data_IF_621308747705
#
_entry.id   IF_621308747705
#
_cell.length_a   1.000
_cell.length_b   1.000
_cell.length_c   1.000
_cell.angle_alpha   90.00
_cell.angle_beta   90.00
_cell.angle_gamma   90.00
#
_symmetry.space_group_name_H-M   'P 1'
#
loop_
_entity.id
_entity.type
_entity.pdbx_description
1 polymer ?
#
# COMPACT_ATOMS: atom_id res chain seq x y z
N UNK A 1 0.47 -9.42 -11.32
CA UNK A 1 0.32 -10.13 -12.58
C UNK A 1 -0.78 -10.18 -13.21
N UNK A 2 -1.81 -9.98 -14.08
CA UNK A 2 -3.13 -10.31 -14.51
C UNK A 2 -3.48 -11.41 -15.81
N UNK A 3 -4.45 -11.68 -15.45
CA UNK A 3 -4.72 -12.94 -16.54
C UNK A 3 -6.22 -11.95 -17.43
N UNK A 4 -5.79 -12.04 -18.74
CA UNK A 4 -7.11 -12.02 -19.55
C UNK A 4 -8.00 -13.01 -19.63
N UNK A 5 -8.97 -13.31 -19.03
CA UNK A 5 -9.91 -14.10 -19.41
C UNK A 5 -10.38 -14.49 -20.26
N UNK A 6 -10.64 -13.41 -21.13
CA UNK A 6 -11.15 -13.57 -22.47
C UNK A 6 -10.03 -14.38 -23.76
N UNK A 7 -8.85 -13.65 -23.52
CA UNK A 7 -7.80 -14.38 -24.70
C UNK A 7 -6.76 -15.27 -23.84
N UNK A 8 -7.35 -15.40 -22.95
CA UNK A 8 -6.54 -16.78 -22.20
C UNK A 8 -5.16 -16.66 -22.21
N UNK A 9 -4.81 -15.43 -22.23
CA UNK A 9 -3.33 -14.64 -21.41
C UNK A 9 -3.33 -14.33 -20.05
N UNK A 10 -2.02 -14.29 -20.07
CA UNK A 10 -1.14 -14.15 -19.33
C UNK A 10 -0.14 -13.19 -19.20
N UNK A 11 -0.15 -11.29 -17.74
CA UNK A 11 0.66 -10.76 -18.16
C UNK A 11 1.66 -10.39 -16.94
N UNK A 12 2.62 -10.24 -16.80
CA UNK A 12 3.43 -9.14 -15.84
C UNK A 12 3.36 -8.41 -16.07
N UNK A 13 3.77 -7.53 -15.31
CA UNK A 13 4.13 -5.58 -15.33
C UNK A 13 4.51 -4.95 -14.25
N UNK A 14 5.68 -4.67 -14.16
CA UNK A 14 6.98 -3.97 -12.85
C UNK A 14 6.56 -2.56 -13.33
N UNK A 15 6.20 -2.10 -12.31
CA UNK A 15 6.16 -0.52 -11.84
C UNK A 15 7.52 -0.20 -11.33
N UNK A 16 8.68 0.44 -11.57
CA UNK A 16 9.60 1.19 -10.19
C UNK A 16 9.09 2.46 -9.84
N UNK A 17 8.95 2.81 -8.44
CA UNK A 17 8.81 3.77 -7.69
C UNK A 17 9.94 4.49 -7.00
N UNK A 18 10.02 5.14 -7.10
CA UNK A 18 11.35 6.07 -6.63
C UNK A 18 10.99 7.88 -5.85
N UNK A 19 11.57 8.31 -5.62
CA UNK A 19 11.68 9.97 -5.02
C UNK A 19 12.67 10.68 -6.02
N UNK A 20 12.35 11.69 -6.70
CA UNK A 20 13.77 12.18 -7.36
C UNK A 20 14.13 13.16 -6.22
N UNK A 21 15.27 14.10 -7.24
CA UNK A 21 16.00 15.02 -6.54
C UNK A 21 15.25 16.30 -6.08
N UNK A 22 14.12 16.27 -6.97
CA UNK A 22 13.22 17.80 -6.41
C UNK A 22 11.73 16.90 -5.74
N UNK A 23 12.03 16.03 -4.91
CA UNK A 23 11.47 15.44 -4.00
C UNK A 23 9.59 15.03 -3.72
N UNK A 24 9.79 14.86 -5.37
CA UNK A 24 8.24 14.40 -6.14
C UNK A 24 8.55 12.94 -6.26
N UNK A 25 7.33 11.87 -5.77
CA UNK A 25 7.14 10.75 -6.35
C UNK A 25 7.26 10.24 -7.56
N UNK A 26 7.94 9.29 -7.88
CA UNK A 26 7.66 9.05 -9.72
C UNK A 26 7.54 7.69 -9.39
N UNK A 27 6.37 7.38 -10.48
CA UNK A 27 5.68 5.99 -10.72
C UNK A 27 6.11 5.90 -12.22
N UNK A 28 7.09 4.70 -12.74
CA UNK A 28 6.91 4.76 -14.17
C UNK A 28 7.02 3.21 -14.52
N UNK A 29 6.17 2.58 -15.38
CA UNK A 29 5.99 1.41 -15.96
C UNK A 29 7.23 1.16 -16.35
N UNK A 30 8.10 0.18 -15.92
CA UNK A 30 9.21 -0.81 -16.80
C UNK A 30 8.94 -1.50 -17.75
N UNK A 31 8.19 -2.29 -17.50
CA UNK A 31 7.99 -3.21 -18.89
C UNK A 31 6.41 -3.64 -18.25
N UNK A 32 5.62 -4.66 -19.10
CA UNK A 32 4.70 -4.82 -19.35
C UNK A 32 4.67 -6.21 -20.40
N UNK A 33 4.83 -7.09 -19.91
CA UNK A 33 5.18 -8.42 -20.72
C UNK A 33 4.09 -9.63 -20.62
N UNK A 34 3.70 -10.30 -22.03
CA UNK A 34 2.81 -11.68 -21.78
C UNK A 34 3.98 -12.84 -21.28
N UNK A 35 3.17 -13.28 -20.46
CA UNK A 35 3.60 -14.53 -19.40
C UNK A 35 3.51 -15.47 -20.35
N UNK A 36 4.49 -16.56 -20.94
CA UNK A 36 4.37 -17.22 -22.12
C UNK A 36 3.54 -18.38 -21.30
N UNK A 37 2.51 -18.66 -22.38
CA UNK A 37 1.00 -19.30 -22.25
C UNK A 37 1.65 -21.11 -22.44
N UNK A 38 2.76 -21.72 -22.53
CA UNK A 38 2.90 -22.59 -22.92
C UNK A 38 3.85 -22.70 -21.34
N UNK A 39 4.08 -21.82 -20.37
CA UNK A 39 4.78 -22.53 -19.21
C UNK A 39 3.53 -22.27 -18.53
N UNK A 40 3.28 -23.22 -17.29
CA UNK A 40 2.93 -23.00 -16.34
C UNK A 40 3.38 -22.11 -15.08
N UNK A 41 2.28 -21.51 -14.33
CA UNK A 41 2.72 -19.81 -13.63
C UNK A 41 2.82 -20.73 -12.05
N UNK A 42 4.10 -21.73 -12.15
CA UNK A 42 5.18 -21.80 -11.11
C UNK A 42 5.86 -20.83 -10.57
N UNK A 43 6.36 -20.99 -9.08
CA UNK A 43 6.83 -20.44 -8.70
C UNK A 43 8.59 -20.07 -9.40
N UNK A 44 9.09 -21.22 -9.79
CA UNK A 44 10.20 -20.69 -10.66
C UNK A 44 10.05 -20.11 -12.06
N UNK A 45 9.46 -20.47 -12.94
CA UNK A 45 8.80 -19.46 -14.18
C UNK A 45 8.56 -18.62 -13.90
N UNK A 46 8.08 -18.02 -13.06
CA UNK A 46 7.88 -16.74 -12.21
C UNK A 46 8.97 -15.67 -12.11
N UNK A 47 9.43 -16.39 -11.30
CA UNK A 47 11.15 -15.91 -10.85
C UNK A 47 11.98 -15.86 -12.70
N UNK A 48 12.13 -16.50 -13.10
CA UNK A 48 12.96 -16.55 -14.32
C UNK A 48 12.73 -15.07 -15.10
N UNK A 49 10.90 -15.40 -14.98
CA UNK A 49 10.59 -14.03 -15.76
C UNK A 49 10.59 -12.86 -15.38
N UNK A 50 10.56 -12.73 -13.76
CA UNK A 50 11.51 -11.68 -13.05
C UNK A 50 12.49 -11.06 -13.32
N UNK A 51 13.77 -11.85 -12.80
CA UNK A 51 15.08 -11.71 -13.51
C UNK A 51 15.09 -11.72 -15.00
N UNK A 52 14.89 -12.00 -16.21
CA UNK A 52 14.68 -11.67 -17.72
C UNK A 52 14.18 -10.13 -18.12
N UNK A 53 13.06 -10.05 -17.19
CA UNK A 53 12.24 -8.92 -17.43
C UNK A 53 13.00 -7.36 -17.05
N UNK A 54 13.42 -7.98 -15.66
CA UNK A 54 14.45 -6.68 -14.86
C UNK A 54 15.49 -6.38 -15.57
N UNK A 55 16.59 -7.45 -16.12
CA UNK A 55 17.56 -7.49 -16.71
C UNK A 55 17.29 -6.42 -18.56
N UNK A 56 16.72 -7.00 -19.13
CA UNK A 56 16.45 -6.58 -20.51
C UNK A 56 16.16 -5.19 -20.19
N UNK A 57 15.30 -4.41 -18.77
CA UNK A 57 15.50 -2.92 -18.60
C UNK A 57 17.06 -2.33 -18.04
N UNK A 58 17.59 -3.03 -18.08
CA UNK A 58 19.08 -2.77 -17.31
C UNK A 58 18.97 -2.95 -16.09
N UNK A 59 17.95 -3.11 -15.38
CA UNK A 59 18.60 -3.89 -13.78
C UNK A 59 19.10 -4.77 -13.44
N UNK A 60 20.82 -5.19 -12.92
CA UNK A 60 21.58 -6.43 -12.80
C UNK A 60 21.04 -7.04 -11.88
N UNK A 61 21.19 -8.35 -11.78
CA UNK A 61 20.76 -9.15 -10.62
C UNK A 61 21.26 -8.69 -9.30
N UNK A 62 22.97 -8.03 -9.04
CA UNK A 62 23.18 -7.90 -7.86
C UNK A 62 22.43 -6.49 -7.20
N UNK A 63 21.71 -5.89 -8.25
CA UNK A 63 21.00 -4.68 -7.55
C UNK A 63 19.94 -5.17 -7.28
N UNK A 64 18.98 -6.66 -7.37
CA UNK A 64 17.80 -6.78 -6.73
C UNK A 64 18.11 -7.28 -5.65
N UNK A 65 19.05 -7.33 -4.27
CA UNK A 65 18.65 -7.50 -3.33
C UNK A 65 18.64 -6.20 -2.68
N UNK A 66 18.95 -5.17 -3.30
CA UNK A 66 18.21 -3.70 -2.79
C UNK A 66 17.33 -3.16 -3.14
N UNK A 67 16.36 -3.81 -3.99
CA UNK A 67 15.40 -3.51 -4.58
C UNK A 67 14.08 -3.85 -3.48
N UNK A 68 12.96 -3.14 -3.06
CA UNK A 68 11.46 -3.95 -2.33
C UNK A 68 10.42 -4.62 -3.49
N UNK A 69 10.63 -5.29 -3.20
CA UNK A 69 9.32 -6.17 -4.20
C UNK A 69 7.50 -6.00 -3.16
N UNK A 70 6.65 -5.35 -3.88
CA UNK A 70 5.25 -5.12 -3.64
C UNK A 70 5.10 -6.07 -4.52
N UNK A 71 3.47 -6.91 -4.40
CA UNK A 71 2.84 -7.93 -4.71
C UNK A 71 1.45 -8.12 -4.05
N UNK A 72 0.86 -8.81 -4.74
CA UNK A 72 -0.31 -9.72 -4.33
C UNK A 72 0.05 -10.36 -2.96
N UNK A 73 -0.88 -11.84 -2.70
CA UNK A 73 -0.30 -12.83 -1.92
C UNK A 73 -0.37 -13.85 -2.56
N UNK A 74 -0.49 -13.70 -3.92
CA UNK A 74 -0.71 -15.33 -4.53
C UNK A 74 0.45 -15.96 -4.35
N UNK A 75 0.32 -17.64 -4.33
CA UNK A 75 1.21 -18.38 -3.77
C UNK A 75 2.85 -18.58 -4.41
N UNK A 76 2.06 -18.48 -5.70
CA UNK A 76 3.24 -18.70 -7.00
C UNK A 76 4.43 -17.07 -7.08
N UNK A 77 3.80 -16.68 -6.60
CA UNK A 77 4.50 -14.85 -7.05
C UNK A 77 5.02 -14.87 -5.65
N UNK A 78 4.53 -14.88 -4.30
CA UNK A 78 5.49 -14.79 -3.12
C UNK A 78 5.93 -15.70 -2.73
N UNK A 79 6.22 -17.29 -3.43
CA UNK A 79 7.24 -18.11 -3.71
C UNK A 79 8.25 -17.50 -4.15
N UNK A 80 8.16 -17.08 -5.74
CA UNK A 80 8.86 -16.68 -6.80
C UNK A 80 9.63 -15.61 -6.25
N UNK A 81 9.56 -14.84 -5.31
CA UNK A 81 10.04 -13.66 -4.66
C UNK A 81 10.64 -13.65 -3.19
N UNK A 82 10.88 -15.05 -3.12
CA UNK A 82 11.17 -15.26 -1.53
C UNK A 82 13.02 -15.00 -1.14
N UNK A 83 13.66 -15.10 -2.23
CA UNK A 83 14.98 -14.69 -1.87
C UNK A 83 14.84 -13.35 -2.11
N UNK A 84 14.43 -11.94 -2.38
CA UNK A 84 14.19 -10.42 -2.31
C UNK A 84 13.66 -10.02 -0.98
N UNK A 85 14.10 -9.07 -0.78
CA UNK A 85 13.09 -8.06 0.12
C UNK A 85 12.05 -7.82 -0.43
N UNK A 86 10.28 -8.52 0.32
CA UNK A 86 9.25 -8.45 -0.08
C UNK A 86 8.05 -8.10 0.87
N UNK A 87 7.20 -7.13 0.53
CA UNK A 87 6.27 -6.84 1.07
C UNK A 87 4.41 -7.11 0.49
N UNK A 88 3.64 -7.58 1.13
CA UNK A 88 2.16 -7.61 0.64
C UNK A 88 1.69 -6.45 0.06
N UNK A 89 0.92 -6.55 -0.64
CA UNK A 89 -0.45 -5.52 -1.18
C UNK A 89 -0.86 -4.92 0.09
N UNK A 90 -1.39 -4.07 0.42
CA UNK A 90 -2.14 -4.07 1.36
C UNK A 90 -3.47 -3.85 1.46
N UNK A 91 -4.04 -3.21 0.24
CA UNK A 91 -5.13 -3.24 -0.36
C UNK A 91 -5.49 -4.78 -0.98
N UNK A 92 -4.86 -5.51 -1.67
CA UNK A 92 -5.17 -7.10 -1.85
C UNK A 92 -5.63 -7.18 -0.53
N UNK A 93 -4.73 -7.59 0.40
CA UNK A 93 -4.80 -7.91 1.69
C UNK A 93 -6.19 -7.80 2.36
N UNK A 94 -6.27 -6.39 2.61
CA UNK A 94 -7.39 -5.92 2.83
C UNK A 94 -9.02 -6.47 2.07
N UNK A 95 -8.92 -6.37 0.85
CA UNK A 95 -9.63 -7.27 -0.38
C UNK A 95 -10.31 -8.51 -0.02
N UNK A 96 -9.05 -9.37 0.86
CA UNK A 96 -9.09 -10.69 0.91
C UNK A 96 -9.55 -10.91 2.53
N UNK A 97 -9.47 -9.97 3.59
CA UNK A 97 -10.12 -10.18 5.03
C UNK A 97 -11.56 -9.89 5.03
N UNK A 98 -11.73 -8.62 3.78
CA UNK A 98 -13.64 -8.90 3.67
C UNK A 98 -13.93 -9.64 2.72
N UNK A 99 -13.43 -10.41 1.83
CA UNK A 99 -14.20 -11.73 1.21
C UNK A 99 -14.18 -12.81 2.35
N UNK A 100 -13.13 -13.15 2.85
CA UNK A 100 -13.25 -14.01 3.56
C UNK A 100 -14.30 -14.09 5.53
N UNK A 101 -14.11 -12.32 5.34
CA UNK A 101 -15.22 -12.17 6.52
C UNK A 101 -16.90 -12.72 6.18
N UNK A 102 -17.29 -12.17 5.01
CA UNK A 102 -18.51 -12.49 4.39
C UNK A 102 -18.28 -13.93 3.35
N UNK A 103 -17.72 -14.71 3.12
CA UNK A 103 -17.66 -15.86 3.10
C UNK A 103 -18.90 -16.90 3.77
N UNK A 104 -19.77 -17.71 3.22
CA UNK A 104 -20.27 -18.96 3.98
C UNK A 104 -20.08 -20.37 3.56
N UNK A 105 -19.26 -20.28 5.20
CA UNK A 105 -18.44 -21.65 4.82
C UNK A 105 -19.05 -22.47 6.06
N UNK A 106 -18.33 -23.74 6.18
CA UNK A 106 -19.06 -24.64 6.89
C UNK A 106 -18.74 -24.08 8.46
N UNK A 107 -19.72 -23.77 9.33
CA UNK A 107 -19.57 -22.89 10.61
C UNK A 107 -19.45 -21.78 10.74
N UNK A 108 -20.10 -21.27 9.84
CA UNK A 108 -21.18 -19.87 9.54
C UNK A 108 -22.34 -19.64 10.28
N UNK A 109 -22.58 -18.76 10.88
CA UNK A 109 -23.67 -18.82 11.80
C UNK A 109 -24.78 -18.63 10.78
N UNK A 110 -26.27 -18.82 11.54
CA UNK A 110 -27.40 -18.81 10.20
C UNK A 110 -27.65 -17.24 9.36
N UNK A 111 -27.90 -16.41 10.91
CA UNK A 111 -28.04 -14.81 10.44
C UNK A 111 -26.51 -14.25 9.60
N UNK A 112 -26.01 -15.08 9.01
CA UNK A 112 -25.08 -14.12 7.87
C UNK A 112 -25.68 -14.45 6.69
N UNK A 113 -26.63 -15.65 6.97
CA UNK A 113 -27.71 -15.91 5.59
C UNK A 113 -28.04 -14.84 5.04
N UNK A 114 -28.79 -13.61 5.80
CA UNK A 114 -29.75 -12.47 5.67
C UNK A 114 -29.02 -11.58 5.27
N UNK A 115 -27.50 -10.92 5.58
CA UNK A 115 -26.56 -10.23 5.37
C UNK A 115 -25.81 -10.84 4.15
N UNK A 116 -25.48 -11.95 3.19
CA UNK A 116 -24.92 -12.03 1.53
C UNK A 116 -26.64 -12.63 0.75
N UNK A 117 -27.59 -12.61 1.49
CA UNK A 117 -28.86 -12.31 0.67
C UNK A 117 -29.18 -10.99 0.70
N UNK A 118 -28.81 -10.17 1.18
CA UNK A 118 -29.20 -8.70 1.17
C UNK A 118 -28.18 -7.96 0.06
N UNK A 119 -26.98 -8.36 0.10
CA UNK A 119 -25.69 -8.13 -0.65
C UNK A 119 -26.56 -8.75 -2.36
N UNK A 120 -26.61 -9.77 -2.37
CA UNK A 120 -27.03 -10.39 -3.36
C UNK A 120 -28.33 -9.96 -4.23
N UNK A 121 -29.54 -9.31 -2.90
CA UNK A 121 -30.64 -8.81 -3.86
C UNK A 121 -30.43 -7.74 -4.44
N UNK A 122 -29.37 -6.81 -3.36
CA UNK A 122 -28.90 -5.31 -4.29
C UNK A 122 -28.14 -5.54 -5.53
N UNK A 123 -27.05 -6.18 -5.68
CA UNK A 123 -26.55 -6.91 -7.15
C UNK A 123 -27.47 -6.99 -8.35
N UNK A 124 -28.55 -8.25 -8.20
CA UNK A 124 -29.80 -8.33 -8.65
C UNK A 124 -30.11 -7.21 -9.08
N UNK A 125 -30.96 -6.54 -8.07
CA UNK A 125 -31.38 -5.41 -8.39
C UNK A 125 -30.95 -4.07 -9.56
N UNK A 126 -29.84 -3.82 -9.18
CA UNK A 126 -28.62 -2.86 -9.96
C UNK A 126 -28.56 -3.13 -10.82
N UNK A 127 -28.18 -5.15 -11.30
CA UNK A 127 -28.05 -5.48 -12.28
C UNK A 127 -29.66 -5.54 -13.67
N UNK A 128 -30.96 -5.32 -12.45
CA UNK A 128 -32.41 -5.13 -13.69
C UNK A 128 -32.29 -3.71 -13.86
N UNK A 129 -32.36 -2.64 -12.91
CA UNK A 129 -32.13 -1.36 -12.63
C UNK A 129 -31.15 -0.72 -13.95
N UNK A 130 -29.54 -1.77 -14.64
CA UNK A 130 -29.16 -1.28 -15.64
C UNK A 130 -29.78 -1.45 -17.15
N UNK A 131 -30.35 -2.90 -16.98
CA UNK A 131 -31.06 -3.69 -17.81
C UNK A 131 -32.16 -2.88 -18.33
N UNK A 132 -33.25 -2.38 -17.52
CA UNK A 132 -34.32 -1.66 -17.80
C UNK A 132 -34.09 -0.14 -18.33
N UNK A 133 -34.61 0.40 -19.01
CA UNK A 133 -34.81 1.75 -18.95
C UNK A 133 -34.84 2.75 -17.34
N UNK A 134 -34.86 2.11 -16.57
CA UNK A 134 -35.15 2.80 -15.10
C UNK A 134 -34.03 3.60 -15.05
N UNK A 135 -32.78 3.18 -14.69
CA UNK A 135 -31.91 4.54 -14.62
C UNK A 135 -32.27 5.70 -15.14
N UNK A 136 -32.77 5.73 -16.30
CA UNK A 136 -32.77 7.29 -16.58
C UNK A 136 -34.14 8.12 -15.99
N UNK A 137 -34.60 7.80 -14.85
CA UNK A 137 -35.44 8.42 -13.63
C UNK A 137 -35.12 8.94 -12.50
N UNK A 138 -33.50 8.00 -11.81
CA UNK A 138 -32.99 8.27 -10.87
C UNK A 138 -32.15 9.60 -10.79
N UNK A 139 -32.06 9.76 -9.64
CA UNK A 139 -31.20 11.19 -9.25
C UNK A 139 -29.81 10.91 -10.01
N UNK A 140 -29.48 9.84 -8.85
CA UNK A 140 -28.26 9.37 -9.06
C UNK A 140 -27.81 7.74 -9.97
N UNK A 141 -26.95 7.72 -11.10
CA UNK A 141 -26.57 6.35 -11.24
C UNK A 141 -26.38 5.29 -9.94
N UNK A 142 -27.03 4.31 -9.98
CA UNK A 142 -26.55 3.42 -9.66
C UNK A 142 -25.25 2.26 -9.82
N UNK A 143 -24.30 1.95 -9.05
CA UNK A 143 -23.27 1.20 -9.59
C UNK A 143 -23.19 -0.03 -9.50
N UNK A 144 -22.95 -0.15 -10.99
CA UNK A 144 -22.67 -2.32 -11.08
C UNK A 144 -21.95 -2.51 -10.08
N UNK A 145 -22.01 -3.85 -9.39
CA UNK A 145 -20.37 -4.09 -8.80
C UNK A 145 -19.83 -5.02 -10.09
N UNK A 146 -17.79 -4.59 -9.62
CA UNK A 146 -17.33 -5.24 -10.76
C UNK A 146 -16.95 -6.09 -9.61
N UNK A 147 -16.64 -7.73 -10.11
CA UNK A 147 -16.01 -8.77 -8.78
C UNK A 147 -14.57 -8.65 -8.49
N UNK A 148 -13.72 -8.03 -9.30
CA UNK A 148 -12.51 -7.72 -8.96
C UNK A 148 -11.98 -7.07 -7.26
N UNK A 149 -12.85 -6.37 -6.66
CA UNK A 149 -12.85 -5.65 -5.45
C UNK A 149 -14.04 -5.71 -4.26
N UNK A 150 -13.80 -5.88 -2.98
CA UNK A 150 -15.08 -5.18 -2.16
C UNK A 150 -15.36 -3.88 -2.68
N UNK A 151 -14.85 -2.94 -2.74
CA UNK A 151 -14.80 -1.83 -2.98
C UNK A 151 -15.81 -1.27 -3.99
N UNK A 152 -16.03 -1.93 -4.93
CA UNK A 152 -17.23 -1.74 -5.77
C UNK A 152 -18.54 -2.35 -5.18
N UNK A 153 -18.58 -3.61 -4.26
CA UNK A 153 -19.43 -3.59 -3.62
C UNK A 153 -20.44 -2.67 -2.22
N UNK A 154 -19.40 -2.03 -1.73
CA UNK A 154 -19.50 -0.87 -1.47
C UNK A 154 -20.63 -0.17 -2.00
N UNK A 155 -19.72 0.47 -3.24
CA UNK A 155 -20.17 1.46 -3.94
C UNK A 155 -21.59 1.02 -4.67
N UNK A 156 -21.79 -0.04 -4.85
CA UNK A 156 -23.13 -0.60 -5.49
C UNK A 156 -24.18 -0.36 -4.07
N UNK A 157 -23.85 -0.85 -2.94
CA UNK A 157 -24.60 -0.76 -1.78
C UNK A 157 -24.74 0.62 -0.95
N UNK A 158 -23.88 1.24 -1.29
CA UNK A 158 -24.00 2.96 -0.89
C UNK A 158 -25.00 3.76 -2.03
N UNK A 159 -24.83 3.26 -3.54
CA UNK A 159 -25.85 3.57 -4.54
C UNK A 159 -27.24 3.12 -4.08
N UNK A 160 -27.30 1.77 -3.56
CA UNK A 160 -28.96 1.63 -3.29
C UNK A 160 -29.67 2.26 -2.41
N UNK A 161 -28.70 2.31 -1.17
CA UNK A 161 -29.25 2.85 0.33
C UNK A 161 -29.50 4.46 -0.09
N UNK A 162 -28.60 5.21 -0.54
CA UNK A 162 -28.94 6.32 -0.79
C UNK A 162 -30.09 7.25 -1.32
N UNK A 163 -30.57 6.27 -2.33
CA UNK A 163 -31.82 6.25 -3.34
C UNK A 163 -32.91 5.44 -3.42
N UNK A 164 -32.93 5.07 -2.10
CA UNK A 164 -34.21 3.66 -1.99
C UNK A 164 -35.50 3.78 -1.86
N UNK A 165 -35.80 5.24 -1.75
CA UNK A 165 -37.19 5.47 -2.09
C UNK A 165 -37.00 5.78 -3.31
N UNK A 166 -36.56 6.49 -4.03
CA UNK A 166 -36.19 6.84 -5.28
C UNK A 166 -36.67 5.68 -6.17
N UNK A 167 -35.59 4.59 -6.16
CA UNK A 167 -36.12 3.05 -6.84
C UNK A 167 -37.15 2.39 -6.18
N UNK A 168 -37.54 2.96 -5.05
CA UNK A 168 -39.28 2.42 -4.59
C UNK A 168 -39.83 2.94 -5.55
N UNK A 169 -40.31 4.01 -5.28
CA UNK A 169 -41.17 4.63 -6.30
C UNK A 169 -40.65 3.99 -7.77
N UNK A 170 -39.78 3.98 -8.37
CA UNK A 170 -39.99 3.47 -9.86
C UNK A 170 -39.99 2.42 -9.75
N UNK A 171 -40.23 1.41 -8.98
CA UNK A 171 -40.60 -0.02 -8.97
C UNK A 171 -41.77 -0.25 -9.24
N UNK A 172 -42.79 0.61 -8.03
CA UNK A 172 -43.99 0.81 -8.10
C UNK A 172 -44.59 1.01 -9.47
N UNK A 173 -44.13 2.31 -9.95
CA UNK A 173 -44.26 3.14 -11.10
C UNK A 173 -44.66 1.62 -12.57
N UNK A 174 -43.08 0.50 -12.48
CA UNK A 174 -43.54 -0.75 -12.91
C UNK A 174 -44.15 -1.33 -12.97
N UNK A 175 -44.91 -1.85 -11.45
CA UNK A 175 -45.54 -3.15 -11.08
C UNK A 175 -44.37 -4.12 -11.10
N UNK A 176 -43.26 -3.96 -10.28
CA UNK A 176 -41.79 -4.49 -9.84
C UNK A 176 -41.25 -4.18 -8.66
N UNK A 177 -42.36 -4.00 -7.49
CA UNK A 177 -41.72 -4.38 -5.97
C UNK A 177 -41.33 -5.06 -5.51
N UNK A 178 -41.71 -6.29 -6.10
CA UNK A 178 -41.29 -7.53 -5.09
C UNK A 178 -39.74 -7.80 -5.44
N UNK A 179 -39.05 -7.42 -6.65
CA UNK A 179 -37.76 -6.98 -6.29
C UNK A 179 -36.97 -6.24 -5.51
N UNK A 180 -37.66 -5.57 -4.47
CA UNK A 180 -36.84 -4.97 -3.15
C UNK A 180 -37.07 -5.63 -2.42
N UNK A 181 -38.17 -6.88 -1.89
CA UNK A 181 -38.31 -8.35 -0.91
C UNK A 181 -37.05 -8.33 -0.98
N UNK A 182 -36.70 -8.76 0.40
CA UNK A 182 -35.13 -9.26 0.63
C UNK A 182 -34.35 -8.07 1.27
N UNK A 183 -34.30 -7.02 0.41
CA UNK A 183 -33.41 -5.88 1.06
C UNK A 183 -34.11 -5.18 2.36
N UNK A 184 -33.52 -5.84 3.14
CA UNK A 184 -33.43 -5.74 4.77
C UNK A 184 -32.63 -4.33 5.31
N UNK A 185 -33.45 -2.64 5.11
CA UNK A 185 -32.36 -1.06 4.97
C UNK A 185 -31.51 -1.45 5.70
N UNK A 186 -32.05 -1.59 7.54
CA UNK A 186 -31.38 -1.84 8.37
C UNK A 186 -30.05 -2.32 8.30
N UNK A 187 -30.37 -3.54 7.88
CA UNK A 187 -29.07 -4.68 7.72
C UNK A 187 -28.09 -4.13 6.34
N UNK A 188 -28.77 -3.83 5.60
CA UNK A 188 -27.95 -2.83 3.99
C UNK A 188 -27.26 -1.51 4.78
N UNK A 189 -27.62 -0.86 5.45
CA UNK A 189 -27.06 0.49 6.04
C UNK A 189 -25.92 0.41 7.08
N UNK A 190 -26.29 -1.02 8.02
CA UNK A 190 -24.94 -1.03 8.88
C UNK A 190 -23.71 -1.70 8.40
N UNK A 191 -24.10 -2.33 7.54
CA UNK A 191 -22.84 -3.22 7.01
C UNK A 191 -22.30 -2.08 6.01
N UNK A 192 -23.13 -1.14 5.17
CA UNK A 192 -22.60 0.11 4.37
C UNK A 192 -21.88 0.75 5.16
N UNK A 193 -22.09 1.42 6.24
CA UNK A 193 -21.14 2.41 7.13
C UNK A 193 -20.12 1.07 7.78
N UNK A 194 -20.18 -0.05 7.99
CA UNK A 194 -18.75 -0.84 8.82
C UNK A 194 -18.00 -0.73 7.30
N UNK A 195 -17.92 -1.34 6.21
CA UNK A 195 -17.78 -1.63 5.35
C UNK A 195 -16.65 0.04 4.83
N UNK A 196 -17.30 0.99 4.80
CA UNK A 196 -16.89 2.42 4.14
C UNK A 196 -15.87 2.26 4.60
N UNK A 197 -15.06 2.41 5.96
CA UNK A 197 -13.74 2.41 6.67
C UNK A 197 -13.19 1.72 6.09
N UNK A 198 -13.11 0.62 5.10
CA UNK A 198 -12.16 -0.71 4.72
C UNK A 198 -12.39 0.20 3.04
N UNK A 199 -13.04 0.33 2.70
CA UNK A 199 -13.17 1.61 1.59
C UNK A 199 -12.30 2.53 1.45
N UNK A 200 -12.67 2.85 2.05
CA UNK A 200 -11.36 4.69 2.57
C UNK A 200 -9.91 4.08 2.78
N UNK A 201 -9.61 3.07 3.44
CA UNK A 201 -8.54 2.49 3.62
C UNK A 201 -7.36 1.72 2.54
N UNK A 202 -8.32 1.15 1.64
CA UNK A 202 -8.13 1.13 0.47
C UNK A 202 -7.77 1.77 -0.16
N UNK A 203 -8.29 2.89 -0.58
CA UNK A 203 -8.27 3.69 -1.27
C UNK A 203 -7.47 4.91 -1.40
N UNK A 204 -6.96 5.36 0.09
CA UNK A 204 -5.97 5.90 0.59
C UNK A 204 -4.25 4.89 0.13
N UNK A 205 -4.72 3.99 0.36
CA UNK A 205 -3.50 2.96 0.11
C UNK A 205 -2.61 3.09 -0.90
N UNK A 206 -3.83 2.75 -1.90
CA UNK A 206 -3.79 3.24 -3.58
C UNK A 206 -3.36 4.44 -4.13
N UNK A 207 -3.44 5.61 -2.78
CA UNK A 207 -2.19 6.65 -3.88
C UNK A 207 -1.31 6.61 -4.67
N UNK A 208 -0.89 7.36 -5.77
CA UNK A 208 0.04 7.36 -6.45
C UNK A 208 0.55 8.01 -6.39
N UNK A 209 0.35 9.54 -6.09
CA UNK A 209 1.00 11.10 -6.01
C UNK A 209 1.44 11.32 -4.84
N UNK A 210 1.62 10.75 -3.49
CA UNK A 210 2.12 10.72 -2.29
C UNK A 210 2.74 9.09 -1.49
N UNK A 211 3.57 9.42 -0.71
CA UNK A 211 4.09 8.09 0.08
C UNK A 211 3.11 7.36 0.92
N UNK A 212 2.48 6.42 0.59
CA UNK A 212 1.49 5.19 1.19
C UNK A 212 1.87 4.54 2.29
N UNK A 213 3.48 4.25 1.99
CA UNK A 213 4.20 3.06 3.38
C UNK A 213 4.12 3.57 4.25
N UNK A 214 3.83 4.85 5.37
CA UNK A 214 3.52 5.24 6.26
C UNK A 214 2.31 5.13 6.82
N UNK A 215 1.32 5.37 5.99
CA UNK A 215 0.11 4.80 6.55
C UNK A 215 -0.67 3.47 6.81
N UNK A 216 -0.12 2.44 6.32
CA UNK A 216 -0.31 1.30 6.42
C UNK A 216 -0.38 0.37 7.67
N UNK A 217 0.88 1.27 9.14
CA UNK A 217 0.35 1.39 10.28
C UNK A 217 -0.92 2.08 10.99
N UNK A 218 -1.09 3.34 10.77
CA UNK A 218 -2.54 4.17 10.86
C UNK A 218 -2.94 3.39 11.10
N UNK A 219 -3.68 2.57 9.24
CA UNK A 219 -4.78 1.87 8.99
C UNK A 219 -5.00 0.49 9.34
N UNK A 220 -4.18 -0.14 9.36
CA UNK A 220 -4.04 -1.21 10.32
C UNK A 220 -4.66 -1.07 12.03
N UNK A 221 -4.07 -0.12 13.05
CA UNK A 221 -5.04 0.24 13.85
C UNK A 221 -6.25 0.95 14.08
N UNK A 222 -6.34 2.08 12.83
CA UNK A 222 -7.48 2.09 12.92
C UNK A 222 -8.87 1.22 12.59
N UNK A 223 -8.32 0.15 11.85
CA UNK A 223 -9.14 -0.22 11.23
C UNK A 223 -9.36 -1.52 11.97
N UNK A 224 -8.33 -2.04 13.22
CA UNK A 224 -8.56 -2.65 13.99
C UNK A 224 -9.29 -2.30 15.10
N UNK A 225 -8.96 -1.10 15.76
CA UNK A 225 -10.43 -0.09 16.14
C UNK A 225 -11.79 -0.19 16.19
N UNK A 226 -12.09 0.03 14.97
CA UNK A 226 -12.98 -0.13 13.56
C UNK A 226 -13.99 -1.94 14.39
N UNK A 227 -12.87 -2.59 14.44
CA UNK A 227 -13.56 -3.69 14.18
C UNK A 227 -13.77 -4.41 15.89
N UNK A 228 -13.50 -3.73 17.12
CA UNK A 228 -13.98 -4.00 18.18
C UNK A 228 -14.97 -3.65 18.14
N UNK A 229 -15.90 -4.53 19.37
CA UNK A 229 -17.39 -5.04 19.68
C UNK A 229 -17.84 -3.59 20.11
N UNK A 230 -19.04 -2.87 19.18
CA UNK A 230 -19.61 -1.51 20.30
C UNK A 230 -21.00 -2.21 20.43
N UNK A 231 -21.56 -1.51 21.66
CA UNK A 231 -22.65 -1.39 22.36
C UNK A 231 -23.54 -1.33 21.82
N UNK A 232 -24.91 -2.71 21.44
CA UNK A 232 -25.98 -2.56 20.58
C UNK A 232 -25.87 -3.34 19.19
N UNK A 233 -24.79 -3.86 19.16
CA UNK A 233 -24.32 -4.29 17.75
C UNK A 233 -25.38 -5.36 17.56
N UNK A 234 -25.85 -5.72 16.37
CA UNK A 234 -26.94 -6.94 16.03
C UNK A 234 -25.94 -7.88 16.05
N UNK A 235 -26.48 -9.55 16.02
CA UNK A 235 -25.43 -10.46 15.87
C UNK A 235 -24.64 -10.65 14.92
N UNK A 236 -24.86 -10.22 13.84
CA UNK A 236 -24.76 -10.27 12.89
C UNK A 236 -23.25 -9.40 12.65
N UNK A 237 -23.53 -8.56 13.15
CA UNK A 237 -22.02 -6.96 13.52
C UNK A 237 -21.53 -8.06 14.56
N UNK A 238 -21.31 -8.25 15.87
CA UNK A 238 -20.51 -9.16 16.68
C UNK A 238 -19.99 -9.79 15.98
N UNK A 239 -20.11 -10.70 15.21
CA UNK A 239 -19.70 -11.87 14.00
C UNK A 239 -18.53 -10.94 12.97
N UNK A 240 -19.00 -10.79 12.25
CA UNK A 240 -18.52 -9.69 11.35
C UNK A 240 -17.44 -8.51 12.21
N UNK A 241 -17.61 -7.95 13.09
CA UNK A 241 -16.33 -7.40 13.57
C UNK A 241 -15.16 -8.20 14.30
N UNK A 242 -15.53 -9.30 14.85
CA UNK A 242 -14.22 -10.40 16.09
C UNK A 242 -14.03 -11.07 14.49
N UNK A 243 -14.67 -11.68 13.40
CA UNK A 243 -14.19 -12.51 12.29
C UNK A 243 -13.17 -11.52 11.61
N UNK A 244 -13.34 -10.59 10.69
CA UNK A 244 -12.82 -9.25 10.40
C UNK A 244 -11.35 -8.56 11.29
N UNK A 245 -11.45 -8.58 12.38
CA UNK A 245 -10.55 -8.39 13.72
C UNK A 245 -9.45 -9.45 13.48
N UNK A 246 -10.01 -10.78 13.90
CA UNK A 246 -9.01 -12.37 13.43
C UNK A 246 -8.09 -12.01 12.32
N UNK A 247 -9.14 -12.12 10.69
CA UNK A 247 -8.55 -11.53 9.60
C UNK A 247 -7.29 -10.77 9.55
N UNK A 248 -7.61 -9.59 9.90
CA UNK A 248 -6.85 -8.69 9.67
C UNK A 248 -5.52 -8.67 10.73
N UNK A 249 -5.50 -9.22 11.70
CA UNK A 249 -4.34 -9.48 12.32
C UNK A 249 -3.59 -10.63 12.02
N UNK A 250 -4.12 -11.73 11.66
CA UNK A 250 -3.45 -12.87 10.65
C UNK A 250 -2.89 -12.36 9.31
N UNK A 251 -3.27 -11.54 8.49
CA UNK A 251 -3.43 -11.57 6.97
C UNK A 251 -2.44 -10.08 6.75
N UNK A 252 -2.52 -8.78 7.50
CA UNK A 252 -1.91 -8.09 7.79
C UNK A 252 -0.81 -7.71 8.49
N UNK A 253 0.56 -8.00 7.69
CA UNK A 253 1.41 -8.26 8.50
C UNK A 253 1.77 -7.20 8.67
N UNK A 254 2.57 -6.11 9.56
CA UNK A 254 3.28 -5.37 9.56
C UNK A 254 4.42 -5.54 9.98
N UNK A 255 5.23 -5.31 8.96
CA UNK A 255 6.52 -5.50 8.80
C UNK A 255 7.47 -4.21 9.51
N UNK A 256 9.23 -4.49 9.38
CA UNK A 256 9.96 -3.32 9.86
C UNK A 256 9.62 -2.11 8.63
N UNK A 257 9.83 -2.09 7.22
CA UNK A 257 9.23 -1.33 6.57
C UNK A 257 8.46 -0.31 6.69
N UNK A 258 6.91 -1.05 7.21
CA UNK A 258 5.95 0.01 6.88
C UNK A 258 6.36 0.90 8.91
N UNK A 259 6.88 0.20 9.72
CA UNK A 259 7.44 0.60 10.82
C UNK A 259 8.07 2.25 10.45
N UNK A 260 8.90 2.03 9.64
CA UNK A 260 10.12 2.79 9.23
C UNK A 260 9.31 4.22 8.07
N UNK A 261 8.88 3.74 7.68
CA UNK A 261 7.29 4.23 7.23
C UNK A 261 6.98 5.66 7.87
N UNK A 262 6.33 5.04 9.18
CA UNK A 262 5.56 5.68 10.00
C UNK A 262 6.53 6.69 11.08
N UNK A 263 8.04 6.04 11.23
CA UNK A 263 9.04 6.64 12.03
C UNK A 263 9.40 8.01 11.38
N UNK A 264 9.70 7.86 10.19
CA UNK A 264 10.18 8.79 9.24
C UNK A 264 8.81 10.36 9.29
N UNK A 265 7.93 10.05 9.67
CA UNK A 265 6.64 11.12 9.70
C UNK A 265 7.00 11.52 11.02
N UNK A 266 7.10 13.12 10.76
CA UNK A 266 7.25 13.89 12.45
C UNK A 266 6.34 14.27 13.53
N UNK A 267 4.87 13.54 13.29
CA UNK A 267 3.72 13.58 14.48
C UNK A 267 4.38 12.06 14.50
N UNK A 268 4.94 11.37 14.57
CA UNK A 268 4.45 9.81 14.66
C UNK A 268 6.56 9.32 14.87
N UNK A 269 7.21 10.10 14.76
CA UNK A 269 8.89 9.59 15.11
C UNK A 269 9.09 8.97 16.25
N UNK A 270 8.45 9.48 17.46
CA UNK A 270 8.51 8.31 18.80
C UNK A 270 8.06 6.96 18.91
N UNK A 271 7.05 7.12 17.91
CA UNK A 271 6.53 5.49 17.63
C UNK A 271 5.77 4.56 18.64
N UNK A 272 5.28 5.64 19.77
CA UNK A 272 4.39 5.39 20.88
C UNK A 272 3.10 4.47 20.58
N UNK A 273 2.78 4.18 19.62
CA UNK A 273 1.98 2.60 19.63
C UNK A 273 2.44 1.49 19.68
N UNK A 274 4.00 1.41 19.88
CA UNK A 274 4.90 0.26 19.58
C UNK A 274 5.35 0.30 20.99
N UNK A 275 5.45 -1.22 21.60
CA UNK A 275 6.60 -1.07 22.70
C UNK A 275 7.71 -0.36 22.44
N UNK A 276 8.52 -0.52 23.46
CA UNK A 276 9.69 0.00 23.73
C UNK A 276 10.58 -0.08 22.88
N UNK A 277 10.78 -2.06 23.08
CA UNK A 277 11.68 -3.04 22.62
C UNK A 277 11.14 -2.59 20.99
N UNK A 278 10.01 -3.11 20.15
CA UNK A 278 10.00 -2.46 18.92
C UNK A 278 10.21 -1.35 18.45
N UNK A 279 10.34 -0.40 19.21
CA UNK A 279 10.19 1.30 18.82
C UNK A 279 12.13 0.77 18.51
N UNK A 280 12.74 0.39 19.64
CA UNK A 280 14.30 0.46 19.74
C UNK A 280 14.70 -0.24 18.04
N UNK A 281 14.18 -1.12 18.01
CA UNK A 281 14.43 -2.16 16.72
C UNK A 281 14.17 -1.24 15.63
N UNK A 282 13.41 -0.40 15.50
CA UNK A 282 13.28 0.51 14.14
C UNK A 282 14.33 1.51 14.15
N UNK A 283 14.48 1.83 15.27
CA UNK A 283 15.78 2.94 15.10
C UNK A 283 17.03 2.33 15.14
N UNK A 284 17.20 0.93 15.49
CA UNK A 284 18.21 0.73 15.20
C UNK A 284 18.26 0.11 13.84
N UNK A 285 17.43 -0.21 13.12
CA UNK A 285 17.40 -0.12 11.73
C UNK A 285 17.38 0.73 11.21
N UNK A 286 16.74 1.95 11.20
CA UNK A 286 17.22 3.58 10.57
C UNK A 286 18.41 3.54 10.89
N UNK A 287 19.29 3.52 12.04
CA UNK A 287 20.82 4.21 11.67
C UNK A 287 21.51 2.84 11.08
N UNK A 288 20.93 1.53 11.21
CA UNK A 288 21.69 0.79 10.48
C UNK A 288 21.92 0.98 8.72
N UNK A 289 20.17 1.64 8.59
CA UNK A 289 20.51 2.10 6.96
C UNK A 289 20.93 3.55 6.65
N UNK A 290 21.20 4.25 7.71
CA UNK A 290 21.63 5.42 7.26
C UNK A 290 23.57 5.92 7.49
N UNK A 291 23.62 4.46 8.11
CA UNK A 291 25.42 3.85 7.83
C UNK A 291 25.66 3.20 6.70
N UNK A 292 24.80 2.27 6.25
CA UNK A 292 24.78 1.91 4.64
C UNK A 292 25.42 2.99 3.91
N UNK A 293 24.46 4.21 3.74
CA UNK A 293 24.70 5.23 2.73
C UNK A 293 25.96 5.84 3.34
N UNK A 294 26.10 6.32 4.20
CA UNK A 294 27.32 7.04 4.51
C UNK A 294 28.82 5.98 4.09
N UNK A 295 28.44 4.47 4.45
CA UNK A 295 29.79 3.62 3.44
C UNK A 295 29.54 3.89 1.90
N UNK A 296 28.10 4.08 0.99
CA UNK A 296 28.61 4.19 0.08
C UNK A 296 28.87 5.72 -0.84
N UNK A 297 28.94 6.64 0.24
CA UNK A 297 29.78 7.75 -0.33
C UNK A 297 31.08 8.02 0.14
N UNK A 298 31.46 7.01 1.08
CA UNK A 298 32.64 7.43 1.53
C UNK A 298 33.65 6.56 1.10
N UNK A 299 33.49 5.68 0.45
CA UNK A 299 34.07 4.30 -0.77
C UNK A 299 34.64 5.19 -1.53
N UNK A 300 35.76 4.86 -2.03
CA UNK A 300 36.24 5.38 -3.48
C UNK A 300 35.91 4.47 -4.32
N UNK A 301 35.45 4.69 -5.48
CA UNK A 301 35.08 5.05 -6.49
C UNK A 301 35.43 3.36 -6.85
N UNK A 302 34.83 2.60 -7.27
CA UNK A 302 35.44 1.17 -7.65
C UNK A 302 35.79 1.18 -9.50
N UNK A 303 37.43 1.25 -9.89
CA UNK A 303 37.36 0.90 -10.71
C UNK A 303 38.16 2.00 -12.08
N UNK A 304 39.74 1.86 -11.72
CA UNK A 304 40.55 2.23 -13.03
C UNK A 304 42.06 1.51 -12.54
N UNK A 305 42.39 0.66 -13.18
CA UNK A 305 43.54 -0.05 -13.34
C UNK A 305 44.96 0.82 -13.37
N UNK A 306 45.45 1.77 -12.34
CA UNK A 306 46.56 2.19 -12.64
C UNK A 306 47.57 1.68 -12.29
N UNK A 307 48.25 1.82 -13.36
CA UNK A 307 49.79 1.57 -13.78
C UNK A 307 50.71 2.68 -13.14
N UNK A 308 50.95 2.87 -12.16
CA UNK A 308 52.18 3.67 -11.57
C UNK A 308 52.55 4.76 -11.96
N UNK A 309 52.54 5.97 -11.10
CA UNK A 309 53.72 7.12 -11.04
C UNK A 309 52.81 7.06 -9.48
N UNK A 310 54.01 7.02 -8.37
CA UNK A 310 53.87 7.89 -7.27
C UNK A 310 54.32 9.16 -7.48
N UNK A 311 53.20 10.22 -7.45
CA UNK A 311 53.82 11.34 -6.82
C UNK A 311 53.54 11.80 -5.28
N UNK A 312 54.18 11.63 -4.51
CA UNK A 312 53.86 12.18 -3.35
C UNK A 312 53.09 13.89 -3.08
N UNK A 313 52.29 14.28 -2.60
CA UNK A 313 51.80 15.76 -1.96
C UNK A 313 51.38 15.56 -0.30
N UNK A 314 51.93 16.90 -0.18
CA UNK A 314 51.96 16.84 1.22
C UNK A 314 51.05 16.20 2.56
N UNK A 315 51.61 16.21 3.36
CA UNK A 315 51.00 16.03 5.26
C UNK A 315 50.10 16.98 5.78
N UNK A 316 48.84 17.22 5.52
CA UNK A 316 48.27 17.91 5.91
C UNK A 316 48.62 18.47 7.59
N UNK A 317 49.31 19.61 7.30
CA UNK A 317 49.86 20.25 8.75
C UNK A 317 49.20 20.18 9.43
N UNK A 318 49.26 19.89 10.89
CA UNK A 318 48.90 19.96 12.24
C UNK A 318 48.52 21.46 12.58
N UNK A 319 47.46 22.18 12.90
CA UNK A 319 47.55 23.59 13.38
C UNK A 319 48.16 23.12 14.46
N UNK A 320 48.73 23.84 15.11
CA UNK A 320 49.56 24.65 16.20
C UNK A 320 48.19 24.66 17.35
N UNK A 321 47.86 24.43 18.21
CA UNK A 321 46.80 24.55 19.54
C UNK A 321 47.15 25.88 19.97
N UNK A 322 46.14 27.13 19.85
CA UNK A 322 46.04 28.40 20.26
C UNK A 322 46.13 28.69 21.84
N UNK A 323 46.92 29.57 22.49
CA UNK A 323 47.11 29.69 23.98
C UNK A 323 45.71 29.71 24.76
N UNK A 324 44.94 30.09 24.07
CA UNK A 324 43.37 30.65 24.54
C UNK A 324 42.14 28.99 24.45
N UNK A 325 42.72 27.96 24.19
CA UNK A 325 41.85 26.67 23.99
C UNK A 325 41.14 26.62 25.02
N UNK A 326 41.10 26.92 26.16
CA UNK A 326 40.65 26.51 27.91
C UNK A 326 39.36 27.48 27.32
N UNK A 327 39.08 28.59 26.96
CA UNK A 327 38.19 29.59 26.92
C UNK A 327 36.89 29.20 25.93
N UNK A 328 37.43 28.17 25.34
CA UNK A 328 36.50 27.85 24.47
C UNK A 328 35.29 26.74 24.77
N UNK A 329 33.98 27.25 25.15
CA UNK A 329 33.28 26.87 25.43
C UNK A 329 32.74 24.85 24.68
N UNK A 330 33.79 23.90 24.98
CA UNK A 330 33.39 22.91 24.51
C UNK A 330 32.70 22.48 25.82
N UNK A 331 31.07 22.89 25.69
CA UNK A 331 30.07 21.70 26.25
C UNK A 331 30.70 20.45 26.96
N UNK A 332 30.53 20.04 27.61
CA UNK A 332 30.67 18.53 28.51
C UNK A 332 30.50 17.42 27.45
N UNK A 333 31.72 16.34 27.26
CA UNK A 333 31.19 15.88 25.91
C UNK A 333 29.48 14.61 26.24
N UNK A 334 28.79 15.13 25.91
CA UNK A 334 27.66 14.49 26.06
C UNK A 334 27.56 13.99 24.43
N UNK A 335 28.22 12.35 24.39
CA UNK A 335 28.79 11.92 23.09
C UNK A 335 27.87 12.01 21.87
N UNK A 336 28.33 12.53 21.11
CA UNK A 336 27.99 12.80 19.43
C UNK A 336 26.86 12.39 19.35
N UNK A 337 25.74 12.88 19.36
CA UNK A 337 24.55 12.30 18.89
C UNK A 337 24.11 12.31 17.44
N UNK A 338 23.50 10.63 17.46
CA UNK A 338 23.80 10.60 15.65
C UNK A 338 22.88 10.81 14.86
N UNK A 339 22.55 11.07 14.06
CA UNK A 339 21.44 11.78 13.07
C UNK A 339 19.94 10.95 13.51
N UNK A 340 19.61 10.18 14.00
CA UNK A 340 18.42 9.49 13.84
C UNK A 340 18.07 9.82 15.11
N UNK A 341 19.10 9.94 16.68
CA UNK A 341 18.34 10.70 17.90
C UNK A 341 18.14 11.77 17.79
N UNK A 342 19.19 12.78 16.91
CA UNK A 342 18.83 14.31 16.88
C UNK A 342 17.70 14.81 16.03
N UNK A 343 17.13 13.72 15.42
CA UNK A 343 15.72 13.80 14.52
C UNK A 343 14.64 13.32 15.49
N UNK A 344 15.03 12.45 16.21
CA UNK A 344 13.51 11.97 17.66
C UNK A 344 13.46 12.84 18.79
N UNK A 345 14.92 13.51 19.06
CA UNK A 345 14.98 14.54 19.99
C UNK A 345 14.26 16.33 19.61
N UNK A 346 14.00 16.27 17.77
CA UNK A 346 13.80 17.50 17.72
C UNK A 346 12.43 17.80 17.96
N UNK A 347 11.92 19.45 17.68
CA UNK A 347 10.35 19.34 18.00
C UNK A 347 10.24 19.65 16.27
N UNK A 348 9.52 19.57 15.76
CA UNK A 348 8.88 19.81 14.57
C UNK A 348 7.18 20.62 14.20
N UNK A 349 6.97 21.65 13.42
CA UNK A 349 5.85 22.32 13.68
C UNK A 349 5.23 21.55 12.23
N UNK A 350 4.73 20.11 12.13
CA UNK A 350 4.34 19.91 11.09
C UNK A 350 2.76 19.50 11.22
N UNK A 351 1.69 20.03 10.53
CA UNK A 351 0.32 20.32 10.71
C UNK A 351 -0.21 18.67 9.58
N UNK A 352 0.80 18.29 9.16
CA UNK A 352 -0.16 17.39 8.27
C UNK A 352 0.04 17.33 6.79
N UNK A 353 0.85 18.69 6.17
CA UNK A 353 0.85 18.70 5.01
C UNK A 353 1.86 17.73 4.77
N UNK A 354 2.18 18.10 3.19
CA UNK A 354 3.11 17.04 1.94
C UNK A 354 4.53 16.60 2.72
N UNK A 355 4.47 15.30 3.17
CA UNK A 355 5.73 14.52 3.91
C UNK A 355 6.85 14.80 3.15
N UNK A 356 6.72 14.91 1.72
CA UNK A 356 8.31 15.05 0.63
C UNK A 356 8.88 16.30 1.20
N UNK A 357 7.91 17.32 0.87
CA UNK A 357 8.21 18.77 1.06
C UNK A 357 8.95 18.82 2.66
N UNK A 358 8.22 18.25 4.10
CA UNK A 358 8.89 18.28 5.11
C UNK A 358 10.08 17.89 4.78
N UNK A 359 10.49 16.33 4.40
CA UNK A 359 12.03 16.11 4.28
C UNK A 359 12.96 16.54 3.55
N UNK A 360 12.15 17.25 1.86
CA UNK A 360 13.00 18.36 1.25
C UNK A 360 13.72 19.51 1.97
N UNK A 361 12.62 20.31 3.10
CA UNK A 361 12.90 21.29 4.06
C UNK A 361 14.06 20.97 4.66
N UNK A 362 13.91 19.62 5.53
CA UNK A 362 15.04 18.94 6.50
C UNK A 362 16.03 18.40 5.74
N UNK A 363 16.08 18.02 4.51
CA UNK A 363 17.45 17.61 3.83
C UNK A 363 19.07 17.91 3.87
N UNK A 364 19.06 19.81 4.63
CA UNK A 364 20.45 19.97 5.14
C UNK A 364 20.43 19.49 6.54
N UNK A 365 19.86 19.51 7.57
CA UNK A 365 20.16 19.06 8.55
C UNK A 365 19.76 17.62 8.89
N UNK A 366 19.53 16.80 8.14
CA UNK A 366 19.32 15.29 8.23
C UNK A 366 19.72 14.68 7.05
N UNK A 367 21.08 14.78 6.19
CA UNK A 367 21.26 14.83 4.75
C UNK A 367 21.64 12.89 4.41
N UNK A 368 21.76 12.01 5.79
CA UNK A 368 21.48 10.73 5.24
C UNK A 368 20.17 10.19 6.08
N UNK A 369 19.72 10.87 6.80
CA UNK A 369 18.03 10.33 6.86
C UNK A 369 16.99 10.46 5.92
N UNK A 370 17.20 12.10 5.26
CA UNK A 370 16.91 12.16 4.03
C UNK A 370 17.26 11.44 2.64
N UNK A 371 18.20 10.74 2.58
CA UNK A 371 18.44 9.69 1.90
C UNK A 371 17.59 8.14 1.96
N UNK A 372 17.61 8.04 3.44
CA UNK A 372 17.03 6.64 4.12
C UNK A 372 15.63 6.94 3.75
N UNK A 373 15.04 8.55 4.10
CA UNK A 373 13.42 8.47 3.59
C UNK A 373 13.18 8.40 2.51
N UNK A 374 13.97 8.89 1.40
CA UNK A 374 13.75 8.46 -0.10
C UNK A 374 13.61 7.18 -1.13
N UNK A 375 14.43 6.40 0.11
CA UNK A 375 14.43 5.13 0.09
C UNK A 375 13.11 4.28 0.77
N UNK A 376 12.75 4.47 1.51
CA UNK A 376 11.32 3.99 2.21
C UNK A 376 10.03 4.64 1.84
N UNK A 377 9.90 5.71 1.50
CA UNK A 377 9.07 6.44 1.17
C UNK A 377 8.51 6.16 0.42
N UNK A 378 9.59 5.82 -0.69
CA UNK A 378 9.12 5.84 -2.51
C UNK A 378 8.39 4.39 -2.48
N UNK A 379 7.97 3.41 -1.73
CA UNK A 379 7.68 2.19 -1.92
C UNK A 379 6.31 2.05 -1.27
N UNK A 380 5.37 1.95 -2.61
CA UNK A 380 4.01 2.07 -2.47
C UNK A 380 3.37 0.74 -1.38
N UNK A 381 2.67 1.12 -0.68
CA UNK A 381 1.50 0.23 0.30
C UNK A 381 1.15 -0.83 -1.01
N UNK A 382 0.93 -0.46 -2.42
CA UNK A 382 0.04 -1.37 -2.72
C UNK A 382 0.40 -1.72 -4.43
N UNK A 383 0.53 -3.07 -4.42
CA UNK A 383 0.80 -3.34 -6.39
C UNK A 383 -0.37 -3.02 -7.73
N UNK A 384 -1.06 -2.05 -6.88
CA UNK A 384 -2.32 -1.54 -7.84
C UNK A 384 -2.40 -0.79 -8.73
N UNK A 385 -0.77 0.02 -8.72
CA UNK A 385 -0.33 0.95 -9.73
C UNK A 385 0.05 -0.12 -11.33
N UNK A 386 0.01 -0.99 -10.86
CA UNK A 386 0.19 -2.25 -12.08
C UNK A 386 -0.97 -2.51 -12.21
N UNK A 387 -1.62 -2.82 -12.03
CA UNK A 387 -3.46 -3.09 -12.27
C UNK A 387 -4.18 -2.18 -12.76
N UNK A 388 -3.70 -0.94 -12.70
CA UNK A 388 -4.25 0.67 -13.60
C UNK A 388 -3.63 0.53 -14.90
N UNK A 389 -2.48 0.13 -14.90
CA UNK A 389 -1.74 0.23 -16.28
C UNK A 389 -2.66 -0.97 -16.84
N UNK A 390 -2.65 -2.14 -16.30
CA UNK A 390 -3.65 -3.17 -16.80
C UNK A 390 -4.51 -2.85 -17.22
N UNK A 391 -5.48 -2.14 -16.66
CA UNK A 391 -6.71 -1.68 -16.80
C UNK A 391 -6.32 -0.74 -17.76
N UNK A 392 -6.05 0.21 -17.99
CA UNK A 392 -5.67 0.56 -18.96
C UNK A 392 -5.08 0.19 -21.02
N UNK A 393 -4.08 -0.82 -20.45
CA UNK A 393 -3.89 -1.57 -21.76
C UNK A 393 -4.86 -2.42 -22.28
N UNK A 394 -5.72 -3.18 -21.49
CA UNK A 394 -6.95 -3.19 -21.79
C UNK A 394 -8.04 -3.02 -22.55
N UNK A 395 -8.13 -1.34 -21.82
CA UNK A 395 -9.17 -0.84 -22.99
C UNK A 395 -8.70 -0.06 -24.15
N UNK A 396 -7.17 0.27 -24.29
CA UNK A 396 -6.45 -0.36 -25.76
C UNK A 396 -6.43 -1.58 -26.29
N UNK A 397 -6.46 -2.33 -25.89
CA UNK A 397 -6.67 -3.95 -26.55
C UNK A 397 -8.18 -3.95 -26.94
N UNK A 398 -8.70 -3.36 -26.13
CA UNK A 398 -10.24 -3.67 -26.50
C UNK A 398 -10.73 -2.43 -27.42
N UNK A 399 -10.98 -1.36 -27.44
CA UNK A 399 -10.64 -0.37 -28.31
C UNK A 399 -10.27 -0.44 -29.84
N UNK A 400 -8.95 -1.55 -30.04
CA UNK A 400 -8.39 -1.35 -31.48
C UNK A 400 -9.89 -2.37 -32.23
N UNK A 401 -10.31 -2.74 -31.43
CA UNK A 401 -11.35 -4.39 -31.74
C UNK A 401 -12.48 -3.66 -32.06
N UNK A 402 -13.45 -2.46 -31.59
CA UNK A 402 -14.46 -1.99 -32.32
C UNK A 402 -14.42 -0.69 -33.03
N UNK A 403 -12.90 -1.30 -33.68
CA UNK A 403 -12.41 -0.50 -35.40
C UNK A 403 -13.19 -1.24 -36.19
#
# INVERSE_FOLDING_TARGET
>A
MWTDDYNKRAYTAFTGHFISEDWKLKSRVITTAEFDSTLKKTAYNLHEQVIKELHDFGIEADRLPKVMFVSDQAANIKAALRSYKWIPCAAHVINIVLKHTFDLIRGTPAYMQDVSHVIDKCKSLVTYLKKSSTVVHLLHAVIQECETRWNSKVAMMQSVSKQYHEIQQAMEEKDQLDRLDGIQMDVLNTITVFLLLFKTASEELEGDKYPTIQLVVLWFYKLKKHCEPQYGDPENMVYIRAWAMQLLNEKLSISVTHKLGTFLCPCFKSLKMFPAEERNAVHNQARRLVREFDRVLTSPPAGEPDATVRVEEPERAKRKRDEFSEWEDYGEEDGEKDEVQCYIDSQFLWDGDDLLSFWESQSKAFPLLAKVSRMILCIPATSVSSERTFSSAGRVLESRRNR
#
